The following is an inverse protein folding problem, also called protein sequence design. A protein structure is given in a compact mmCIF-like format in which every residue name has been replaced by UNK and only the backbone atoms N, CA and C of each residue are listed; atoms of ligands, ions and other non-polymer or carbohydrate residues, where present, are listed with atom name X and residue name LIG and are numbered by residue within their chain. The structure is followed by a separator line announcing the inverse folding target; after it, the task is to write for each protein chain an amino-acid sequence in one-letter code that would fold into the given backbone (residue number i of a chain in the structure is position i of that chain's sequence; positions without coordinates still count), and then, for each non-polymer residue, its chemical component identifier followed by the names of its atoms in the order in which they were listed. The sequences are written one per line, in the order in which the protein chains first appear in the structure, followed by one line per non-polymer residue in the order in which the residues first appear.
data_IF_695331332213
#
_entry.id   IF_695331332213
#
_cell.length_a   1.000
_cell.length_b   1.000
_cell.length_c   1.000
_cell.angle_alpha   90.00
_cell.angle_beta   90.00
_cell.angle_gamma   90.00
#
_symmetry.space_group_name_H-M   'P 1'
#
loop_
_entity.id
_entity.type
_entity.pdbx_description
1 polymer ?
#
# COMPACT_ATOMS: atom_id res chain seq x y z
N UNK A 1 -12.89 17.67 -12.38
CA UNK A 1 -13.65 16.96 -10.64
C UNK A 1 -12.56 15.68 -10.38
N UNK A 2 -11.85 14.74 -11.65
CA UNK A 2 -11.59 13.33 -11.40
C UNK A 2 -9.87 13.67 -10.75
N UNK A 3 -9.34 14.88 -10.98
CA UNK A 3 -8.13 14.73 -10.56
C UNK A 3 -7.37 14.93 -9.35
N UNK A 4 -8.50 15.53 -8.62
CA UNK A 4 -8.58 15.11 -6.76
C UNK A 4 -8.35 13.69 -6.53
N UNK A 5 -9.16 13.14 -7.28
CA UNK A 5 -9.70 11.43 -6.93
C UNK A 5 -8.27 10.77 -7.27
N UNK A 6 -7.50 11.11 -8.65
CA UNK A 6 -6.42 10.73 -9.26
C UNK A 6 -5.46 11.02 -8.26
N UNK A 7 -5.29 12.34 -7.73
CA UNK A 7 -4.01 12.46 -6.64
C UNK A 7 -4.23 11.91 -5.33
N UNK A 8 -5.13 11.62 -4.84
CA UNK A 8 -5.69 10.55 -3.64
C UNK A 8 -4.87 9.23 -4.22
N UNK A 9 -5.27 8.52 -5.50
CA UNK A 9 -4.81 7.72 -5.66
C UNK A 9 -3.61 7.25 -5.96
N UNK A 10 -2.55 8.73 -6.48
CA UNK A 10 -1.10 8.46 -6.52
C UNK A 10 -0.50 8.67 -5.47
N UNK A 11 -1.15 9.13 -4.51
CA UNK A 11 -0.28 9.55 -2.87
C UNK A 11 -0.42 7.71 -2.19
N UNK A 12 -1.98 7.36 -2.32
CA UNK A 12 -1.71 5.89 -1.83
C UNK A 12 -1.31 4.48 -2.72
N UNK A 13 -0.70 4.98 -3.89
CA UNK A 13 -0.18 3.75 -4.55
C UNK A 13 -1.47 2.92 -4.93
N UNK A 14 -3.08 3.49 -5.19
CA UNK A 14 -4.25 3.06 -5.98
C UNK A 14 -3.82 2.72 -7.50
N UNK A 15 -3.87 1.62 -7.88
CA UNK A 15 -4.13 1.11 -9.12
C UNK A 15 -5.75 1.80 -10.17
N UNK A 16 -5.19 2.92 -10.91
CA UNK A 16 -6.27 3.45 -11.32
C UNK A 16 -6.47 3.57 -12.83
N UNK A 17 -7.43 3.45 -13.73
CA UNK A 17 -7.59 3.41 -15.20
C UNK A 17 -8.64 5.18 -15.55
N UNK A 18 -7.86 6.03 -15.48
CA UNK A 18 -8.35 7.04 -15.72
C UNK A 18 -8.88 7.80 -17.46
N UNK A 19 -10.18 7.07 -18.03
CA UNK A 19 -10.55 7.95 -19.60
C UNK A 19 -11.34 8.97 -19.74
N UNK A 20 -10.33 9.80 -20.94
CA UNK A 20 -11.28 11.12 -21.00
C UNK A 20 -11.49 11.41 -22.08
N UNK A 21 -12.81 11.93 -22.20
CA UNK A 21 -12.62 12.35 -23.80
C UNK A 21 -12.00 13.96 -24.27
N UNK A 22 -11.99 13.76 -25.55
CA UNK A 22 -11.41 15.31 -25.92
C UNK A 22 -12.33 15.74 -27.51
N UNK A 23 -11.88 16.92 -27.73
CA UNK A 23 -12.57 17.45 -28.85
C UNK A 23 -11.55 16.60 -29.72
N UNK A 24 -12.11 16.90 -31.22
CA UNK A 24 -11.06 15.99 -32.09
C UNK A 24 -9.74 16.89 -31.93
N UNK A 25 -9.51 15.73 -32.31
CA UNK A 25 -7.25 15.91 -32.55
C UNK A 25 -7.02 17.27 -33.15
N UNK A 26 -7.66 17.28 -35.07
CA UNK A 26 -7.66 18.18 -35.70
C UNK A 26 -8.06 19.73 -35.06
N UNK A 27 -8.54 19.53 -33.75
CA UNK A 27 -8.97 20.71 -33.64
C UNK A 27 -8.47 21.43 -32.36
N UNK A 28 -7.37 20.62 -31.74
CA UNK A 28 -6.68 20.74 -30.34
C UNK A 28 -5.54 21.65 -31.00
N UNK A 29 -5.15 22.52 -29.71
CA UNK A 29 -3.74 23.42 -29.91
C UNK A 29 -2.39 22.58 -30.32
N UNK A 30 -2.39 21.61 -29.78
CA UNK A 30 -1.32 20.13 -29.80
C UNK A 30 -1.34 19.85 -30.89
N UNK A 31 -2.09 19.69 -31.72
CA UNK A 31 -2.17 19.21 -33.35
C UNK A 31 -1.58 20.46 -34.36
N UNK A 32 -2.12 21.69 -33.65
CA UNK A 32 -1.30 22.88 -34.75
C UNK A 32 0.13 23.14 -34.53
N UNK A 33 0.61 22.87 -33.25
CA UNK A 33 2.20 22.89 -33.38
C UNK A 33 2.29 24.41 -32.45
N UNK A 34 1.03 25.15 -32.92
CA UNK A 34 1.39 26.54 -31.94
C UNK A 34 0.78 26.60 -30.55
N UNK A 35 1.72 27.62 -29.64
CA UNK A 35 1.76 28.08 -28.57
C UNK A 35 0.47 29.00 -27.82
N UNK A 36 -0.50 28.36 -28.89
CA UNK A 36 -2.07 28.84 -28.51
C UNK A 36 -2.33 28.14 -27.21
N UNK A 37 -3.41 29.09 -26.40
CA UNK A 37 -4.19 28.02 -25.08
C UNK A 37 -5.31 26.95 -25.66
N UNK A 38 -5.96 27.11 -26.16
CA UNK A 38 -7.23 26.50 -27.30
C UNK A 38 -7.59 26.45 -28.40
N UNK A 39 -7.77 25.89 -29.45
CA UNK A 39 -8.23 25.64 -30.73
C UNK A 39 -9.33 25.50 -30.42
N UNK A 40 -10.12 24.46 -30.12
CA UNK A 40 -11.55 24.02 -30.05
C UNK A 40 -12.20 24.06 -28.87
N UNK A 41 -13.30 24.13 -29.12
CA UNK A 41 -14.41 24.50 -27.76
C UNK A 41 -13.96 23.89 -26.57
N UNK A 42 -13.84 24.08 -25.60
CA UNK A 42 -13.69 23.64 -24.19
C UNK A 42 -12.23 22.78 -24.30
N UNK A 43 -11.31 22.96 -25.27
CA UNK A 43 -10.38 22.39 -25.66
C UNK A 43 -9.17 22.48 -24.18
N UNK A 44 -8.54 21.35 -23.51
CA UNK A 44 -7.60 21.43 -22.90
C UNK A 44 -6.56 20.23 -22.66
N UNK A 45 -5.50 20.50 -22.60
CA UNK A 45 -4.53 19.25 -22.82
C UNK A 45 -4.12 18.57 -21.59
N UNK A 46 -4.91 17.75 -20.83
CA UNK A 46 -5.09 17.14 -19.57
C UNK A 46 -3.91 16.37 -19.04
N UNK A 47 -2.99 15.70 -20.44
CA UNK A 47 -2.24 15.10 -19.77
C UNK A 47 -1.33 15.51 -19.38
N UNK A 48 -0.44 16.50 -20.22
CA UNK A 48 0.39 17.72 -19.18
C UNK A 48 -0.01 18.17 -17.85
N UNK A 49 -0.81 18.09 -17.48
CA UNK A 49 -1.57 18.48 -16.04
C UNK A 49 -1.24 17.49 -15.52
N UNK A 50 -1.47 16.33 -15.83
CA UNK A 50 -1.63 15.09 -14.39
C UNK A 50 0.03 14.48 -14.52
N UNK A 51 0.79 14.31 -15.44
CA UNK A 51 2.02 13.70 -16.01
C UNK A 51 2.76 13.65 -14.41
N UNK A 52 2.40 14.38 -13.63
CA UNK A 52 3.22 14.49 -12.12
C UNK A 52 2.29 13.30 -11.47
N UNK A 53 1.04 13.18 -11.62
CA UNK A 53 0.38 12.56 -10.50
C UNK A 53 0.12 10.98 -11.45
N UNK A 54 0.44 10.41 -12.44
CA UNK A 54 0.13 9.33 -13.29
C UNK A 54 1.56 8.41 -13.78
N UNK A 55 1.82 7.14 -13.48
CA UNK A 55 2.76 6.70 -14.48
C UNK A 55 2.59 6.32 -16.23
N UNK A 56 1.40 6.73 -16.50
CA UNK A 56 1.54 7.09 -17.76
C UNK A 56 0.16 7.83 -17.91
N UNK A 57 0.58 8.81 -19.55
CA UNK A 57 -0.84 9.61 -19.42
C UNK A 57 -0.47 9.64 -21.12
N UNK A 58 -1.86 9.62 -21.68
CA UNK A 58 -1.37 9.20 -23.60
C UNK A 58 -2.57 10.22 -23.69
N UNK A 59 -2.58 11.55 -25.11
CA UNK A 59 -3.98 11.21 -25.53
C UNK A 59 -3.68 10.35 -26.69
N UNK A 60 -4.85 9.58 -27.06
CA UNK A 60 -4.62 8.75 -28.31
C UNK A 60 -5.47 9.32 -29.45
N UNK A 61 -4.13 9.49 -30.22
CA UNK A 61 -4.36 10.23 -31.48
C UNK A 61 -4.51 9.22 -32.50
N UNK A 62 -3.99 8.17 -32.84
CA UNK A 62 -4.37 6.96 -33.73
C UNK A 62 -5.22 5.92 -33.07
N UNK A 63 -6.49 5.63 -33.87
CA UNK A 63 -7.17 4.45 -32.93
C UNK A 63 -6.64 3.26 -33.73
N UNK A 64 -6.17 3.26 -33.97
CA UNK A 64 -5.16 1.29 -34.09
C UNK A 64 -4.42 1.02 -33.13
N UNK A 65 -3.80 2.54 -31.92
CA UNK A 65 -3.40 2.15 -31.08
C UNK A 65 -3.92 2.05 -29.58
N UNK A 66 -5.40 2.00 -29.81
CA UNK A 66 -6.44 2.03 -28.45
C UNK A 66 -6.22 1.01 -27.53
N UNK A 67 -5.74 -0.27 -28.28
CA UNK A 67 -5.90 -1.64 -27.51
C UNK A 67 -4.28 -1.54 -26.85
N UNK A 68 -3.73 -1.10 -27.90
CA UNK A 68 -2.09 -0.97 -26.89
C UNK A 68 -1.67 -0.29 -25.53
N UNK A 69 -2.66 1.44 -25.91
CA UNK A 69 -2.33 2.07 -24.85
C UNK A 69 -3.43 1.76 -23.26
N UNK A 70 -4.57 0.83 -23.80
CA UNK A 70 -4.84 0.42 -22.79
C UNK A 70 -4.39 -0.96 -21.81
N UNK A 71 -4.07 -1.69 -22.77
CA UNK A 71 -3.52 -2.69 -22.08
C UNK A 71 -2.08 -2.41 -21.27
N UNK A 72 -1.19 -1.05 -22.22
CA UNK A 72 -0.07 -0.60 -21.29
C UNK A 72 -0.79 0.03 -19.96
N UNK A 73 -1.49 0.82 -20.03
CA UNK A 73 -2.10 1.68 -19.16
C UNK A 73 -2.29 1.06 -17.74
N UNK A 74 -3.59 -0.64 -18.37
CA UNK A 74 -3.64 -1.45 -17.31
C UNK A 74 -2.15 -1.99 -15.96
N UNK A 75 -1.46 -2.66 -17.47
CA UNK A 75 -0.20 -3.17 -16.99
C UNK A 75 0.35 -2.36 -16.24
N UNK A 76 0.67 -1.15 -16.52
CA UNK A 76 1.15 0.26 -15.97
C UNK A 76 1.01 0.66 -14.58
N UNK A 77 -0.49 0.67 -14.52
CA UNK A 77 -1.20 0.69 -13.26
C UNK A 77 -1.04 0.17 -11.97
N UNK A 78 -1.02 -1.32 -12.53
CA UNK A 78 -0.58 -2.52 -11.30
C UNK A 78 0.56 -2.80 -11.44
N UNK A 79 1.64 -2.92 -12.15
CA UNK A 79 3.19 -3.04 -12.51
C UNK A 79 4.05 -2.33 -10.72
N UNK A 80 5.17 -2.53 -10.50
CA UNK A 80 5.73 -1.88 -9.49
C UNK A 80 5.24 -1.42 -8.08
N UNK A 81 5.66 -0.15 -7.98
CA UNK A 81 4.78 1.02 -7.34
C UNK A 81 3.14 1.13 -7.78
N UNK A 82 1.70 0.55 -7.37
CA UNK A 82 0.85 0.66 -8.35
C UNK A 82 0.52 2.29 -8.42
N UNK A 83 -0.26 2.81 -9.06
CA UNK A 83 -0.79 4.17 -9.45
C UNK A 83 -1.57 3.75 -10.67
N UNK A 84 -1.85 5.70 -10.73
CA UNK A 84 -3.31 6.17 -11.93
C UNK A 84 -2.39 6.01 -13.14
N UNK A 85 -3.11 5.54 -14.46
CA UNK A 85 -2.69 5.73 -15.32
C UNK A 85 -3.61 6.63 -15.69
N UNK A 86 -3.96 7.53 -17.07
CA UNK A 86 -4.95 8.37 -17.73
C UNK A 86 -4.46 8.00 -19.43
N UNK A 87 -5.85 7.93 -19.94
CA UNK A 87 -6.13 8.05 -21.34
C UNK A 87 -7.18 8.96 -21.49
N UNK A 88 -6.59 10.00 -22.99
CA UNK A 88 -7.40 11.19 -23.37
C UNK A 88 -7.88 11.12 -24.93
N UNK A 89 -8.85 10.21 -25.19
CA UNK A 89 -9.51 9.88 -26.45
C UNK A 89 -10.59 11.22 -26.96
N UNK A 90 -9.55 11.50 -27.75
CA UNK A 90 -10.39 12.37 -29.05
C UNK A 90 -11.58 12.10 -29.76
N UNK A 91 -12.53 12.86 -30.07
CA UNK A 91 -13.83 12.29 -30.71
C UNK A 91 -13.75 11.80 -32.03
N UNK A 92 -12.82 11.98 -32.56
CA UNK A 92 -12.52 11.27 -33.92
C UNK A 92 -12.26 9.77 -34.27
N UNK A 93 -11.21 9.77 -32.91
CA UNK A 93 -10.90 7.98 -32.18
C UNK A 93 -11.95 7.57 -31.63
N UNK A 94 -12.57 8.05 -31.03
CA UNK A 94 -13.79 7.39 -30.48
C UNK A 94 -14.57 6.73 -31.27
N UNK A 95 -14.89 7.95 -32.28
CA UNK A 95 -16.02 7.27 -33.25
C UNK A 95 -15.32 6.66 -34.63
N UNK A 96 -13.70 6.35 -34.68
CA UNK A 96 -12.97 4.86 -35.86
C UNK A 96 -13.96 4.15 -35.56
N UNK A 97 -14.12 3.65 -36.79
CA UNK A 97 -14.10 2.47 -37.42
C UNK A 97 -13.03 1.61 -37.27
N UNK A 98 -12.67 0.53 -36.35
CA UNK A 98 -11.76 -0.11 -36.31
C UNK A 98 -11.91 -2.06 -36.41
N UNK A 99 -10.93 -2.82 -37.48
CA UNK A 99 -11.42 -4.21 -36.71
C UNK A 99 -10.20 -4.75 -35.92
N UNK A 100 -11.06 -5.01 -34.69
CA UNK A 100 -10.48 -5.99 -33.69
C UNK A 100 -9.19 -6.52 -33.71
N UNK A 101 -9.74 -7.21 -35.14
CA UNK A 101 -8.48 -8.25 -35.30
C UNK A 101 -7.33 -7.68 -35.85
N UNK A 102 -7.08 -6.50 -36.34
CA UNK A 102 -6.42 -5.70 -36.53
C UNK A 102 -5.22 -5.01 -35.43
N UNK A 103 -6.06 -4.93 -34.13
CA UNK A 103 -5.66 -4.10 -32.91
C UNK A 103 -4.20 -4.88 -32.63
N UNK A 104 -3.07 -4.14 -32.48
CA UNK A 104 -1.97 -4.98 -31.20
C UNK A 104 -2.23 -4.60 -30.19
N UNK A 105 -1.81 -5.60 -29.48
CA UNK A 105 -1.88 -5.47 -27.97
C UNK A 105 -0.25 -4.99 -26.75
N UNK A 106 -0.33 -4.31 -26.25
CA UNK A 106 0.67 -4.35 -25.25
C UNK A 106 1.64 -5.91 -25.55
N UNK A 107 2.83 -5.54 -25.25
CA UNK A 107 3.56 -6.98 -25.03
C UNK A 107 4.56 -6.79 -23.49
N UNK A 108 3.99 -6.98 -22.27
CA UNK A 108 4.79 -6.69 -21.01
C UNK A 108 6.28 -7.30 -21.30
N UNK A 109 6.30 -8.34 -21.90
CA UNK A 109 8.02 -8.74 -21.53
C UNK A 109 8.95 -8.33 -22.90
N UNK A 110 8.24 -8.25 -23.79
CA UNK A 110 9.27 -6.80 -24.50
C UNK A 110 9.45 -5.55 -24.02
N UNK A 111 8.38 -4.97 -23.23
CA UNK A 111 8.72 -3.98 -22.29
C UNK A 111 9.38 -3.50 -21.17
N UNK A 112 9.65 -5.14 -20.22
CA UNK A 112 10.52 -5.37 -19.18
C UNK A 112 12.17 -5.23 -19.82
N UNK A 113 12.03 -5.61 -21.30
CA UNK A 113 13.46 -6.19 -21.54
C UNK A 113 14.01 -5.25 -22.31
N UNK A 114 12.73 -3.58 -22.24
CA UNK A 114 13.69 -2.54 -23.34
C UNK A 114 12.93 -2.27 -24.11
N UNK A 115 12.21 -2.70 -24.79
CA UNK A 115 11.35 -2.57 -25.89
C UNK A 115 10.26 -1.62 -25.49
N UNK A 116 9.40 -1.42 -26.51
CA UNK A 116 8.63 -0.44 -26.22
C UNK A 116 7.01 -1.23 -25.82
N UNK A 117 7.18 -2.38 -25.78
CA UNK A 117 6.03 -3.17 -25.44
C UNK A 117 5.24 -3.39 -26.52
N UNK A 118 5.39 -2.68 -27.64
CA UNK A 118 4.63 -2.86 -29.27
C UNK A 118 5.01 -3.75 -29.84
N UNK A 119 3.78 -4.36 -30.50
CA UNK A 119 4.12 -5.69 -31.33
C UNK A 119 5.30 -5.55 -32.49
N UNK A 120 5.42 -6.53 -32.91
CA UNK A 120 6.78 -6.60 -33.71
C UNK A 120 5.91 -6.66 -35.15
N UNK A 121 4.57 -6.70 -35.32
CA UNK A 121 3.74 -6.45 -36.77
C UNK A 121 3.81 -4.88 -37.07
N UNK A 122 4.90 -4.74 -37.44
CA UNK A 122 4.92 -4.01 -38.85
C UNK A 122 4.85 -2.41 -39.02
N UNK A 123 5.32 -1.77 -38.09
CA UNK A 123 5.70 -0.36 -39.61
C UNK A 123 3.83 0.58 -39.97
N UNK A 124 3.19 0.59 -39.37
CA UNK A 124 1.64 1.09 -39.87
C UNK A 124 1.54 2.36 -39.59
N UNK A 125 2.47 2.76 -38.39
CA UNK A 125 2.18 3.96 -37.45
C UNK A 125 3.86 4.24 -36.59
N UNK A 126 4.46 4.84 -36.73
CA UNK A 126 5.14 5.46 -36.17
C UNK A 126 5.14 5.54 -34.74
N UNK A 127 6.43 4.75 -33.96
CA UNK A 127 6.21 4.70 -32.15
C UNK A 127 6.91 6.35 -32.31
N UNK A 128 6.28 7.44 -30.63
CA UNK A 128 7.08 8.34 -30.80
C UNK A 128 8.01 8.08 -30.66
N UNK A 129 8.89 8.99 -30.60
CA UNK A 129 10.61 8.83 -30.49
C UNK A 129 10.84 8.83 -28.70
N UNK A 130 10.06 9.37 -28.36
CA UNK A 130 9.83 9.57 -26.71
C UNK A 130 9.61 8.21 -26.09
N UNK A 131 8.97 7.18 -27.02
CA UNK A 131 8.59 5.77 -26.58
C UNK A 131 9.01 5.14 -27.08
N UNK A 132 10.40 5.07 -27.83
CA UNK A 132 11.23 4.19 -28.28
C UNK A 132 12.50 3.92 -27.04
N UNK A 133 12.02 2.67 -27.21
CA UNK A 133 13.07 1.77 -26.24
C UNK A 133 14.38 2.24 -25.86
N UNK A 134 14.74 1.99 -24.89
CA UNK A 134 16.58 2.36 -24.64
C UNK A 134 17.18 1.29 -24.73
N UNK A 135 16.64 0.01 -25.20
CA UNK A 135 17.29 -0.79 -24.68
C UNK A 135 17.66 -1.96 -23.36
N UNK A 136 17.74 -0.59 -22.40
CA UNK A 136 17.91 -0.97 -21.12
C UNK A 136 16.67 -1.82 -20.33
N UNK A 137 16.58 -2.99 -19.46
CA UNK A 137 16.09 -3.89 -18.64
C UNK A 137 14.98 -2.77 -17.82
N UNK A 138 14.16 -3.09 -18.01
CA UNK A 138 13.35 -2.08 -16.59
C UNK A 138 13.01 -3.21 -15.24
N UNK A 139 13.70 -2.41 -14.21
CA UNK A 139 13.39 -3.23 -12.93
C UNK A 139 12.46 -2.72 -12.78
N UNK A 140 11.01 -3.33 -12.20
CA UNK A 140 9.67 -3.30 -11.80
C UNK A 140 9.49 -3.00 -10.21
N UNK A 141 10.07 -4.19 -9.98
CA UNK A 141 10.38 -4.74 -8.57
C UNK A 141 11.43 -4.58 -7.97
N UNK A 142 11.76 -4.15 -6.76
CA UNK A 142 13.12 -4.31 -6.04
C UNK A 142 13.73 -6.02 -6.32
N UNK A 143 14.90 -5.86 -6.26
CA UNK A 143 15.39 -7.26 -5.80
C UNK A 143 14.88 -8.20 -4.45
N UNK A 144 14.99 -9.72 -4.88
CA UNK A 144 14.33 -10.29 -3.71
C UNK A 144 15.13 -10.09 -2.35
N UNK A 145 14.54 -10.04 -0.88
CA UNK A 145 14.79 -10.11 0.20
C UNK A 145 16.00 -11.44 0.32
N UNK A 146 17.31 -11.62 0.53
CA UNK A 146 18.00 -12.72 1.01
C UNK A 146 17.89 -12.98 2.61
N UNK A 147 18.00 -14.42 2.78
CA UNK A 147 18.24 -15.25 3.86
C UNK A 147 18.31 -14.25 5.03
N UNK A 148 19.45 -13.68 5.05
CA UNK A 148 20.75 -13.12 5.73
C UNK A 148 19.71 -12.12 6.29
N UNK A 149 18.88 -11.17 5.68
CA UNK A 149 18.32 -10.27 6.03
C UNK A 149 16.86 -10.63 6.94
N UNK A 150 16.75 -11.56 6.44
CA UNK A 150 15.55 -12.23 7.18
C UNK A 150 15.65 -12.36 8.73
N UNK A 151 16.91 -13.10 8.75
CA UNK A 151 17.83 -13.96 10.00
C UNK A 151 18.04 -12.64 10.92
N UNK A 152 18.63 -11.34 10.15
CA UNK A 152 19.01 -10.36 10.63
C UNK A 152 17.70 -9.92 11.33
N UNK A 153 16.47 -9.54 10.93
CA UNK A 153 15.16 -8.89 11.13
C UNK A 153 14.78 -9.84 12.57
N UNK A 154 14.93 -11.75 12.27
CA UNK A 154 14.25 -12.37 13.41
C UNK A 154 15.00 -12.28 14.73
N UNK A 155 16.05 -12.58 14.75
CA UNK A 155 17.36 -12.22 15.59
C UNK A 155 16.82 -10.27 16.47
N UNK A 156 17.14 -9.75 15.56
CA UNK A 156 16.51 -8.20 15.93
C UNK A 156 15.07 -8.59 17.10
N UNK A 157 14.41 -9.14 16.63
CA UNK A 157 12.52 -8.92 17.32
C UNK A 157 12.91 -10.28 17.82
N UNK A 158 13.44 -11.54 18.28
CA UNK A 158 13.96 -12.14 19.56
C UNK A 158 14.86 -11.00 20.62
N UNK A 159 15.58 -9.84 20.19
CA UNK A 159 16.53 -9.82 21.05
C UNK A 159 15.78 -8.29 21.87
N UNK A 160 14.23 -7.93 20.87
CA UNK A 160 13.50 -7.01 21.68
C UNK A 160 12.44 -7.17 22.76
N UNK A 161 12.38 -6.62 23.49
CA UNK A 161 11.71 -6.40 24.61
C UNK A 161 10.09 -6.25 24.29
N UNK A 162 10.22 -5.10 23.69
CA UNK A 162 8.88 -4.53 23.39
C UNK A 162 8.53 -4.13 21.81
N UNK A 163 9.07 -5.33 20.99
CA UNK A 163 8.38 -5.38 19.88
C UNK A 163 7.19 -5.20 19.23
N UNK A 164 7.11 -4.46 18.13
CA UNK A 164 5.72 -4.06 17.38
C UNK A 164 5.85 -4.15 15.99
N UNK A 165 4.83 -4.48 15.42
CA UNK A 165 4.43 -4.71 13.56
C UNK A 165 3.57 -4.02 13.34
N UNK A 166 4.15 -2.90 12.28
CA UNK A 166 3.30 -1.70 12.06
C UNK A 166 3.00 -2.37 10.87
N UNK A 167 1.84 -2.31 10.27
CA UNK A 167 0.88 -2.85 9.37
C UNK A 167 1.12 -2.14 8.59
N UNK A 168 1.22 -1.57 7.24
CA UNK A 168 0.37 -1.06 6.38
C UNK A 168 0.20 -1.58 4.89
N UNK A 169 -0.71 -0.78 4.39
CA UNK A 169 -1.79 -0.78 3.11
C UNK A 169 -0.99 -1.89 2.01
N UNK A 170 0.46 -1.70 1.90
CA UNK A 170 1.66 -2.65 1.16
C UNK A 170 1.25 -3.53 1.48
N UNK A 171 1.06 -4.15 1.94
CA UNK A 171 0.39 -5.14 2.32
C UNK A 171 -0.50 -5.91 2.01
N UNK A 172 -1.82 -5.35 1.81
CA UNK A 172 -2.99 -5.50 1.03
C UNK A 172 -2.46 -5.29 -0.64
N UNK A 173 -2.08 -4.46 -1.17
CA UNK A 173 -1.17 -3.83 -2.62
C UNK A 173 -0.63 -5.02 -3.60
N UNK A 174 0.30 -5.56 -1.79
CA UNK A 174 1.04 -6.94 -2.66
C UNK A 174 0.62 -8.34 -2.98
N UNK A 175 -0.74 -8.25 -2.86
CA UNK A 175 -1.55 -9.49 -2.25
C UNK A 175 -0.52 -10.60 -1.60
N UNK A 176 -0.18 -9.77 -0.21
CA UNK A 176 0.51 -10.62 0.79
C UNK A 176 -0.35 -10.41 2.65
N UNK A 177 -1.67 -10.49 2.74
CA UNK A 177 -2.31 -10.85 3.75
C UNK A 177 -2.20 -12.12 4.42
N UNK A 178 -2.37 -12.90 3.55
CA UNK A 178 -2.37 -14.37 4.04
C UNK A 178 -0.90 -14.88 4.84
N UNK A 179 0.09 -14.23 3.60
CA UNK A 179 1.11 -14.34 4.55
C UNK A 179 1.54 -13.82 6.03
N UNK A 180 0.98 -12.28 5.57
CA UNK A 180 1.25 -12.11 6.85
C UNK A 180 0.78 -12.03 8.31
N UNK A 181 -0.64 -12.34 8.36
CA UNK A 181 -1.41 -13.05 9.67
C UNK A 181 -0.58 -14.57 9.78
N UNK A 182 0.00 -15.22 8.71
CA UNK A 182 1.27 -16.69 9.17
C UNK A 182 2.46 -15.88 10.47
N UNK A 183 3.05 -14.75 9.16
CA UNK A 183 4.02 -14.26 10.00
C UNK A 183 3.69 -13.62 11.65
N UNK A 184 2.35 -12.62 11.58
CA UNK A 184 2.16 -12.20 12.66
C UNK A 184 2.24 -13.26 13.98
N UNK A 185 1.08 -14.39 13.74
CA UNK A 185 1.05 -15.29 14.52
C UNK A 185 2.50 -15.86 14.82
N UNK A 186 3.00 -16.43 14.21
CA UNK A 186 4.18 -17.07 14.43
C UNK A 186 4.89 -16.01 15.32
N UNK A 187 5.33 -14.75 15.07
CA UNK A 187 6.28 -14.27 15.65
C UNK A 187 5.45 -14.12 16.95
N UNK A 188 4.08 -13.42 17.39
CA UNK A 188 3.75 -13.56 18.40
C UNK A 188 3.88 -11.98 18.96
N UNK A 189 3.92 -11.29 18.15
CA UNK A 189 4.08 -9.43 18.89
C UNK A 189 3.40 -9.31 18.53
N UNK A 190 2.73 -8.11 19.11
CA UNK A 190 1.73 -6.82 18.76
C UNK A 190 1.72 -6.27 17.58
N UNK A 191 0.76 -6.08 17.44
CA UNK A 191 0.24 -5.27 15.82
C UNK A 191 -0.59 -4.40 15.89
N UNK A 192 -0.12 -3.29 15.25
CA UNK A 192 -0.78 -1.87 14.74
C UNK A 192 -0.75 -1.71 13.65
N UNK A 193 -1.78 -0.93 12.76
CA UNK A 193 -2.62 -0.75 11.83
C UNK A 193 -2.10 1.27 11.11
N UNK A 194 -1.73 1.24 10.28
CA UNK A 194 -2.42 2.63 9.66
C UNK A 194 -3.60 2.65 9.64
N UNK A 195 -3.94 4.17 8.87
CA UNK A 195 -5.23 4.88 8.90
C UNK A 195 -5.80 3.80 7.43
N UNK A 196 -4.81 3.78 7.08
CA UNK A 196 -5.51 3.15 5.56
C UNK A 196 -5.39 1.87 5.40
N UNK A 197 -5.24 0.67 6.48
CA UNK A 197 -4.35 -0.55 6.94
C UNK A 197 -5.53 -0.97 7.72
N UNK A 198 -6.29 -0.63 8.33
CA UNK A 198 -7.10 -1.04 9.39
C UNK A 198 -7.93 -2.86 8.72
N UNK A 199 -8.08 -3.26 7.92
CA UNK A 199 -8.25 -4.42 7.11
C UNK A 199 -7.17 -5.46 7.22
N UNK A 200 -5.90 -4.91 7.49
CA UNK A 200 -5.21 -6.18 7.42
C UNK A 200 -4.93 -7.01 8.79
N UNK A 201 -5.50 -6.42 9.63
CA UNK A 201 -6.29 -7.34 10.91
C UNK A 201 -7.22 -7.11 11.76
N UNK A 202 -8.09 -8.25 12.13
CA UNK A 202 -9.88 -7.58 12.53
C UNK A 202 -9.51 -7.23 14.30
N UNK A 203 -9.92 -6.82 14.55
CA UNK A 203 -10.29 -5.86 15.76
C UNK A 203 -9.76 -6.69 16.92
N UNK A 204 -10.56 -7.87 17.25
CA UNK A 204 -10.80 -8.78 18.11
C UNK A 204 -9.57 -9.85 18.11
N UNK A 205 -8.65 -9.70 17.00
CA UNK A 205 -7.78 -10.71 16.83
C UNK A 205 -6.82 -10.46 18.47
N UNK A 206 -6.22 -11.24 18.99
CA UNK A 206 -5.14 -11.23 20.20
C UNK A 206 -3.92 -10.08 20.43
N UNK A 207 -3.25 -10.30 18.95
CA UNK A 207 -2.50 -9.36 18.58
C UNK A 207 -2.87 -7.99 17.92
N UNK A 208 -3.71 -7.74 17.76
CA UNK A 208 -4.02 -6.17 17.26
C UNK A 208 -4.27 -5.66 18.80
N UNK A 209 -3.24 -4.32 18.85
CA UNK A 209 -3.23 -3.58 19.62
C UNK A 209 -4.28 -2.42 19.00
N UNK A 210 -4.08 -1.96 18.60
CA UNK A 210 -5.20 -0.59 17.78
C UNK A 210 -4.36 -0.02 16.13
N UNK A 211 -4.55 1.72 16.22
CA UNK A 211 -4.25 2.29 15.61
C UNK A 211 -3.24 3.46 15.78
N UNK A 212 -2.05 3.37 15.50
CA UNK A 212 -1.14 4.34 15.56
C UNK A 212 -1.05 5.72 14.31
N UNK A 213 -0.65 7.01 14.72
CA UNK A 213 -0.59 8.23 14.00
C UNK A 213 -1.69 9.44 14.55
N UNK A 214 -2.26 10.17 13.82
CA UNK A 214 -2.49 11.65 13.93
C UNK A 214 -4.34 10.87 14.28
N UNK A 215 -4.67 10.36 13.52
CA UNK A 215 -6.09 9.73 13.42
C UNK A 215 -6.13 8.46 14.37
N UNK A 216 -5.25 7.88 14.85
CA UNK A 216 -5.22 6.86 15.80
C UNK A 216 -5.45 6.72 17.14
N UNK A 217 -5.78 5.57 17.64
CA UNK A 217 -6.14 5.89 19.22
C UNK A 217 -5.00 5.66 20.62
N UNK A 218 -5.63 5.43 21.52
CA UNK A 218 -4.40 5.77 22.18
C UNK A 218 -3.77 4.24 22.40
N UNK A 219 -4.28 3.46 22.43
CA UNK A 219 -3.61 2.27 22.75
C UNK A 219 -2.72 1.84 21.34
N UNK A 220 -2.75 2.16 19.93
CA UNK A 220 -1.93 1.95 18.74
C UNK A 220 -0.48 3.19 19.24
N UNK A 221 -0.85 4.23 19.40
CA UNK A 221 -0.02 5.25 19.95
C UNK A 221 0.71 4.93 20.99
N UNK A 222 0.21 4.29 21.97
CA UNK A 222 0.97 3.95 23.26
C UNK A 222 2.13 2.53 22.84
N UNK A 223 1.68 2.06 22.16
CA UNK A 223 2.46 0.85 21.79
C UNK A 223 3.65 1.14 20.71
N UNK A 224 3.25 1.96 19.98
CA UNK A 224 4.81 2.58 18.65
C UNK A 224 5.59 3.44 19.86
N UNK A 225 4.93 4.13 20.96
CA UNK A 225 5.64 5.12 21.59
C UNK A 225 6.71 4.34 22.70
N UNK A 226 5.80 3.35 23.21
CA UNK A 226 6.90 3.11 24.11
C UNK A 226 7.50 0.77 23.79
N UNK A 227 7.81 1.44 22.48
CA UNK A 227 8.31 -0.39 21.73
C UNK A 227 9.98 0.46 21.74
N UNK A 228 10.74 -1.03 21.36
CA UNK A 228 11.93 -0.92 21.54
C UNK A 228 12.66 -1.38 19.90
N UNK A 229 11.23 -1.87 19.80
CA UNK A 229 11.76 -2.38 18.35
C UNK A 229 10.51 -2.50 16.89
N UNK A 230 10.43 -1.80 15.88
CA UNK A 230 9.23 -1.71 15.29
C UNK A 230 9.82 -2.05 13.56
N UNK A 231 9.02 -3.10 13.45
CA UNK A 231 8.87 -3.55 11.86
C UNK A 231 7.49 -2.81 11.59
N UNK A 232 7.88 -1.99 10.34
CA UNK A 232 6.85 -1.28 9.54
C UNK A 232 7.32 -2.19 7.89
N UNK A 233 5.72 -2.70 7.94
CA UNK A 233 5.90 -3.07 6.30
C UNK A 233 4.47 -2.77 5.73
N UNK A 234 5.33 -2.12 4.19
CA UNK A 234 4.46 -1.52 3.20
C UNK A 234 3.69 -0.41 3.98
N UNK A 235 4.18 0.21 4.79
CA UNK A 235 3.37 1.54 6.01
C UNK A 235 3.74 3.09 5.06
N UNK A 236 4.77 2.85 4.26
CA UNK A 236 5.02 4.52 3.82
C UNK A 236 5.62 5.73 4.73
N UNK A 237 4.91 5.11 6.20
CA UNK A 237 5.18 6.12 6.62
C UNK A 237 5.22 7.38 6.79
N UNK A 238 3.85 7.94 6.54
CA UNK A 238 3.60 9.08 6.18
C UNK A 238 3.51 10.20 7.24
N UNK A 239 3.57 11.32 7.14
CA UNK A 239 2.98 12.30 8.22
C UNK A 239 1.62 12.21 9.02
N UNK A 240 0.93 11.67 8.38
CA UNK A 240 -0.72 11.05 9.22
C UNK A 240 -0.03 9.95 10.21
N UNK A 241 1.11 8.97 10.12
CA UNK A 241 1.39 7.96 10.94
C UNK A 241 2.54 8.24 12.02
N UNK A 242 3.44 9.29 11.62
CA UNK A 242 4.22 9.63 12.47
C UNK A 242 4.04 10.63 13.01
N UNK A 243 3.38 11.56 12.77
CA UNK A 243 3.41 12.90 13.52
C UNK A 243 3.99 14.09 12.45
N UNK A 244 3.35 15.40 12.84
CA UNK A 244 4.85 16.65 12.56
C UNK A 244 5.91 16.87 13.26
N UNK A 245 5.83 16.27 14.56
CA UNK A 245 6.61 15.94 15.67
C UNK A 245 7.79 14.23 15.53
N UNK A 246 7.97 14.10 13.68
CA UNK A 246 8.41 13.22 13.69
C UNK A 246 9.55 12.81 14.09
N UNK A 247 10.54 13.55 15.02
CA UNK A 247 11.61 12.89 15.98
C UNK A 247 11.49 12.87 16.73
N UNK A 248 10.21 12.60 17.35
CA UNK A 248 9.93 11.68 18.43
C UNK A 248 8.81 10.54 18.31
N UNK A 249 8.46 9.92 16.93
CA UNK A 249 8.14 9.01 16.91
C UNK A 249 8.80 7.65 17.17
N UNK A 250 8.60 6.74 17.78
CA UNK A 250 8.96 5.76 18.26
C UNK A 250 10.38 5.70 18.89
N UNK A 251 10.88 7.01 19.36
CA UNK A 251 11.81 7.30 19.74
C UNK A 251 13.01 6.62 20.23
N UNK A 252 12.70 5.40 20.98
CA UNK A 252 13.12 4.23 21.64
C UNK A 252 13.72 2.73 20.97
N UNK A 253 13.15 2.83 19.77
CA UNK A 253 13.05 2.17 19.19
C UNK A 253 14.27 1.39 17.81
N UNK A 254 14.77 0.78 17.80
CA UNK A 254 15.06 0.36 16.32
C UNK A 254 14.15 -0.04 15.21
N UNK A 255 14.19 0.80 14.53
CA UNK A 255 13.29 0.80 13.11
C UNK A 255 13.77 0.01 12.13
N UNK A 256 13.00 -0.76 11.79
CA UNK A 256 13.32 -2.02 10.56
C UNK A 256 11.87 -1.36 9.18
N UNK A 257 12.09 -0.66 8.35
CA UNK A 257 11.61 0.23 7.41
C UNK A 257 11.50 -0.82 6.20
N UNK A 258 10.32 -1.54 5.82
CA UNK A 258 10.36 -2.14 4.44
C UNK A 258 9.29 -1.27 3.38
N UNK A 259 9.86 -0.59 2.57
CA UNK A 259 9.11 -0.41 1.78
C UNK A 259 9.38 -0.66 -0.42
N UNK A 260 8.88 -0.60 -1.53
CA UNK A 260 8.80 -0.75 -2.44
C UNK A 260 9.71 0.17 -2.89
N UNK A 261 8.94 1.04 -2.49
CA UNK A 261 10.03 2.53 -3.26
C UNK A 261 11.24 3.08 -2.30
N UNK A 262 12.44 3.11 -2.47
CA UNK A 262 13.50 3.51 -1.59
C UNK A 262 13.90 4.77 -1.60
N UNK A 263 13.17 5.44 -2.38
CA UNK A 263 13.14 6.83 -2.05
C UNK A 263 12.26 7.33 -0.41
N UNK A 264 10.94 6.29 -0.37
CA UNK A 264 10.56 6.71 0.73
C UNK A 264 10.98 6.16 2.22
N UNK A 265 12.25 5.24 1.61
CA UNK A 265 13.29 4.91 2.57
C UNK A 265 14.48 5.90 3.79
N UNK A 266 14.54 7.10 2.32
CA UNK A 266 15.15 8.16 2.69
C UNK A 266 14.55 9.51 3.25
N UNK A 267 13.46 9.35 3.14
CA UNK A 267 12.93 11.15 3.33
C UNK A 267 12.99 11.04 5.01
N UNK A 268 13.19 12.44 5.13
CA UNK A 268 13.74 12.68 6.25
C UNK A 268 13.11 12.78 7.70
N UNK A 269 11.73 13.05 7.56
CA UNK A 269 10.46 12.24 8.66
C UNK A 269 10.69 10.75 9.10
N UNK A 270 11.42 10.12 8.99
CA UNK A 270 11.49 8.19 9.10
C UNK A 270 13.08 8.46 9.28
N UNK A 271 13.30 7.80 10.59
CA UNK A 271 14.68 7.13 11.34
C UNK A 271 14.26 5.61 10.38
N UNK A 272 15.33 5.04 9.79
CA UNK A 272 15.33 3.45 9.56
C UNK A 272 16.59 3.38 9.96
N UNK A 273 16.86 2.14 11.06
CA UNK A 273 17.83 1.36 11.39
C UNK A 273 17.88 0.52 10.77
N UNK A 274 17.21 0.01 9.44
CA UNK A 274 17.06 -0.99 8.68
C UNK A 274 16.26 -0.57 8.06
N UNK A 275 16.65 -0.47 6.43
CA UNK A 275 15.81 -0.02 5.56
C UNK A 275 16.02 -1.89 4.90
N UNK A 276 14.81 -2.36 4.32
CA UNK A 276 14.38 -2.92 3.82
C UNK A 276 13.84 -2.66 2.41
N UNK A 277 14.19 -2.75 1.22
CA UNK A 277 14.08 -1.70 -0.26
C UNK A 277 13.21 -3.48 -1.03
N UNK A 278 12.21 -3.74 -0.76
CA UNK A 278 11.80 -4.74 -1.15
C UNK A 278 10.18 -4.75 -1.48
N UNK A 279 9.53 -5.56 -2.10
CA UNK A 279 8.02 -5.98 -1.89
C UNK A 279 7.51 -6.62 -0.74
N UNK A 280 6.52 -6.16 0.26
CA UNK A 280 5.95 -6.19 0.82
C UNK A 280 5.91 -8.41 1.62
N UNK A 281 5.50 -8.93 0.10
CA UNK A 281 4.92 -10.24 -0.03
C UNK A 281 6.42 -10.72 0.01
N UNK A 282 7.53 -10.37 -0.99
CA UNK A 282 8.97 -10.66 -0.79
C UNK A 282 9.48 -10.99 0.31
N UNK A 283 8.90 -9.66 1.51
CA UNK A 283 9.84 -9.95 2.89
C UNK A 283 8.98 -10.92 3.57
N UNK A 284 7.91 -10.74 3.05
CA UNK A 284 6.80 -11.79 4.53
C UNK A 284 7.15 -13.01 4.14
N UNK A 285 7.23 -13.73 2.83
CA UNK A 285 7.50 -14.95 2.37
C UNK A 285 8.71 -15.43 2.88
N UNK A 286 9.86 -14.74 2.83
CA UNK A 286 11.20 -14.71 3.36
C UNK A 286 10.99 -14.94 4.90
N UNK A 287 10.66 -14.28 5.68
CA UNK A 287 10.33 -14.26 6.89
C UNK A 287 9.10 -15.59 7.52
N UNK A 288 8.15 -15.89 6.63
CA UNK A 288 7.36 -17.33 6.67
C UNK A 288 7.89 -18.31 6.74
N UNK A 289 9.42 -18.52 5.91
CA UNK A 289 9.98 -19.74 5.58
C UNK A 289 11.44 -20.03 6.46
N UNK A 290 11.85 -18.73 6.75
CA UNK A 290 12.59 -18.48 8.27
C UNK A 290 12.00 -18.41 9.47
N UNK A 291 11.11 -18.50 9.71
CA UNK A 291 10.28 -18.96 11.15
C UNK A 291 9.77 -20.30 10.95
N UNK A 292 9.59 -21.31 9.82
CA UNK A 292 9.19 -22.43 10.34
C UNK A 292 10.27 -22.96 10.33
N UNK A 293 11.56 -22.97 9.83
CA UNK A 293 12.74 -23.70 10.50
C UNK A 293 13.24 -23.17 11.94
N UNK A 294 13.09 -22.23 12.13
CA UNK A 294 13.52 -21.92 13.86
C UNK A 294 12.70 -22.44 14.80
N UNK A 295 11.43 -22.43 14.31
CA UNK A 295 10.34 -22.97 15.03
C UNK A 295 10.16 -24.36 14.88
N UNK A 296 10.61 -25.39 14.02
CA UNK A 296 10.74 -26.50 14.17
C UNK A 296 11.93 -27.11 14.76
N UNK A 297 13.09 -25.98 14.26
CA UNK A 297 14.13 -26.79 15.17
C UNK A 297 14.53 -26.67 16.70
N UNK A 298 13.73 -25.35 17.21
CA UNK A 298 13.29 -25.98 18.88
C UNK A 298 12.30 -26.63 19.23
N UNK A 299 11.32 -26.77 18.05
CA UNK A 299 10.17 -27.62 18.68
C UNK A 299 11.20 -29.65 18.55
N UNK A 300 12.03 -29.49 18.05
CA UNK A 300 12.45 -30.95 18.24
C UNK A 300 13.71 -30.94 19.86
N UNK A 301 13.87 -29.63 19.47
CA UNK A 301 14.76 -29.44 21.03
C UNK A 301 13.95 -29.67 22.14
N UNK A 302 12.81 -28.92 22.17
CA UNK A 302 11.53 -28.94 23.22
C UNK A 302 10.58 -30.37 23.85
N UNK A 303 10.38 -31.19 21.95
CA UNK A 303 9.64 -32.33 22.31
C UNK A 303 10.57 -33.46 22.92
N UNK A 304 12.09 -33.39 23.06
CA UNK A 304 12.83 -34.44 23.75
C UNK A 304 12.62 -33.87 25.41
N UNK A 305 11.76 -32.75 25.85
CA UNK A 305 11.95 -32.15 27.09
C UNK A 305 10.43 -31.93 27.72
N UNK A 306 9.67 -31.88 26.84
CA UNK A 306 8.25 -31.60 27.84
C UNK A 306 7.04 -32.16 26.90
N UNK A 307 5.78 -31.79 27.30
CA UNK A 307 4.61 -32.41 27.04
C UNK A 307 4.30 -31.45 27.23
N UNK A 308 3.52 -30.19 26.76
CA UNK A 308 2.45 -29.18 26.00
C UNK A 308 2.45 -28.52 25.32
N UNK A 309 1.24 -28.61 24.57
CA UNK A 309 0.23 -28.65 23.31
C UNK A 309 -0.17 -26.77 23.78
N UNK A 310 1.23 -26.21 22.87
CA UNK A 310 0.81 -24.64 22.67
C UNK A 310 1.29 -24.49 21.20
N UNK A 311 0.83 -23.74 20.10
CA UNK A 311 1.78 -22.94 19.03
C UNK A 311 2.43 -22.48 19.40
N UNK A 312 3.56 -22.36 18.64
CA UNK A 312 4.77 -22.00 19.19
C UNK A 312 5.26 -20.78 18.44
N UNK A 313 5.02 -19.68 19.49
CA UNK A 313 5.53 -18.14 18.79
C UNK A 313 6.96 -17.95 19.21
N UNK A 314 7.91 -16.97 18.39
CA UNK A 314 9.09 -16.67 18.51
C UNK A 314 9.39 -15.58 19.41
N UNK A 315 8.27 -14.83 19.98
CA UNK A 315 8.50 -13.98 20.96
C UNK A 315 7.83 -14.83 22.31
N UNK A 316 8.52 -14.33 23.65
CA UNK A 316 7.73 -14.98 24.60
C UNK A 316 6.72 -14.09 25.78
N UNK A 317 6.55 -13.08 24.96
CA UNK A 317 5.77 -11.91 25.63
C UNK A 317 6.14 -11.01 25.85
N UNK A 318 7.62 -10.48 26.18
CA UNK A 318 8.59 -9.83 26.30
C UNK A 318 8.62 -9.05 27.82
N UNK A 319 8.86 -7.57 27.99
CA UNK A 319 8.78 -7.13 29.26
C UNK A 319 7.98 -5.49 29.35
N UNK A 320 6.51 -5.88 30.06
CA UNK A 320 5.66 -4.28 29.87
C UNK A 320 5.85 -3.79 30.94
N UNK A 321 4.26 -3.76 31.49
CA UNK A 321 4.62 -2.78 32.94
C UNK A 321 4.86 -3.32 34.07
N UNK A 322 5.17 -2.80 34.87
CA UNK A 322 5.46 -3.99 36.28
C UNK A 322 4.24 -4.48 36.61
N UNK A 323 5.05 -6.01 36.47
CA UNK A 323 4.27 -7.45 36.22
C UNK A 323 3.06 -7.52 35.47
N UNK A 324 3.26 -7.61 34.19
CA UNK A 324 2.64 -7.48 32.96
C UNK A 324 3.76 -8.13 31.91
N UNK A 325 3.55 -8.56 30.84
CA UNK A 325 4.49 -8.98 30.07
C UNK A 325 4.18 -7.80 28.88
N UNK A 326 4.64 -7.57 27.71
CA UNK A 326 4.59 -6.52 27.04
C UNK A 326 3.18 -6.81 26.09
N UNK A 327 2.93 -8.01 25.42
CA UNK A 327 1.69 -8.21 25.22
C UNK A 327 0.39 -7.91 25.76
N UNK A 328 0.20 -8.48 27.13
CA UNK A 328 -0.02 -7.98 28.04
C UNK A 328 -0.40 -6.40 28.19
N UNK A 329 0.24 -5.65 28.11
CA UNK A 329 0.48 -4.51 28.25
C UNK A 329 -0.51 -3.59 27.27
N UNK A 330 0.23 -3.82 26.21
CA UNK A 330 -0.60 -3.39 25.32
C UNK A 330 -2.45 -3.95 24.86
N UNK A 331 -2.81 -5.27 25.24
CA UNK A 331 -4.16 -5.73 25.68
C UNK A 331 -4.23 -4.76 26.69
N UNK A 332 -4.13 -4.28 27.39
CA UNK A 332 -4.54 -3.67 28.57
C UNK A 332 -4.48 -2.18 28.25
N UNK A 333 -3.90 -1.86 27.86
CA UNK A 333 -3.69 -0.43 27.01
C UNK A 333 -5.23 -0.15 26.37
N UNK A 334 -5.60 -1.31 25.14
CA UNK A 334 -6.74 -1.27 24.19
C UNK A 334 -8.26 -1.37 25.18
N UNK A 335 -8.30 -2.55 25.83
CA UNK A 335 -9.35 -2.28 26.90
C UNK A 335 -9.65 -1.26 27.86
N UNK A 336 -8.57 -0.81 28.01
CA UNK A 336 -8.49 0.89 28.96
C UNK A 336 -9.38 2.08 28.17
N UNK A 337 -8.86 2.00 26.96
CA UNK A 337 -8.95 2.98 26.30
C UNK A 337 -9.75 2.76 24.83
N UNK A 338 -10.53 2.00 24.75
CA UNK A 338 -11.68 2.12 23.76
C UNK A 338 -12.04 3.17 22.66
N UNK A 339 -11.78 2.79 21.45
CA UNK A 339 -12.16 3.72 20.43
C UNK A 339 -13.67 4.57 20.96
N UNK A 340 -14.72 3.45 21.18
CA UNK A 340 -16.07 3.61 21.18
C UNK A 340 -16.47 3.68 22.80
N UNK A 341 -16.67 4.40 23.79
CA UNK A 341 -16.73 4.28 25.62
C UNK A 341 -18.12 4.45 25.73
N UNK A 342 -18.46 3.86 26.77
CA UNK A 342 -19.78 4.19 27.20
C UNK A 342 -20.54 5.72 27.09
N UNK A 343 -19.61 6.56 27.39
CA UNK A 343 -20.12 8.08 26.74
C UNK A 343 -20.97 8.45 25.62
N UNK A 344 -20.55 7.83 24.79
CA UNK A 344 -20.41 8.08 23.08
C UNK A 344 -22.13 7.19 23.20
N UNK A 345 -22.64 6.39 23.85
CA UNK A 345 -24.12 6.07 24.03
C UNK A 345 -24.69 6.34 24.89
N UNK A 346 -24.59 7.62 25.44
CA UNK A 346 -25.54 8.49 26.29
C UNK A 346 -26.01 10.05 25.69
N UNK A 347 -26.91 9.71 24.71
CA UNK A 347 -28.07 10.86 23.64
C UNK A 347 -29.18 10.52 24.26
N UNK A 348 -29.71 11.38 24.01
CA UNK A 348 -31.10 11.66 23.89
C UNK A 348 -31.86 11.27 22.72
N UNK A 349 -33.12 11.11 22.43
CA UNK A 349 -33.91 11.23 20.95
C UNK A 349 -33.87 12.94 20.94
N UNK A 350 -33.46 14.01 21.36
CA UNK A 350 -33.50 15.17 21.29
C UNK A 350 -31.77 15.80 20.80
N UNK A 351 -31.19 14.90 20.93
CA UNK A 351 -29.70 15.08 20.32
C UNK A 351 -28.97 14.44 19.17
N UNK A 352 -28.10 14.75 18.50
CA UNK A 352 -27.72 13.86 17.35
C UNK A 352 -26.79 13.26 18.14
N UNK A 353 -27.27 11.56 17.78
CA UNK A 353 -26.38 10.32 17.93
C UNK A 353 -24.61 10.77 17.88
N UNK A 354 -23.94 10.47 18.55
CA UNK A 354 -22.57 10.31 18.45
C UNK A 354 -22.08 9.52 17.53
N UNK A 355 -21.22 10.15 16.79
CA UNK A 355 -20.50 9.65 15.56
C UNK A 355 -19.80 8.27 15.84
N UNK A 356 -19.43 8.15 16.85
CA UNK A 356 -18.43 6.83 16.82
C UNK A 356 -19.57 5.68 17.36
N UNK A 357 -20.61 5.99 18.39
CA UNK A 357 -21.33 5.18 18.44
C UNK A 357 -22.68 4.64 17.50
N UNK A 358 -22.18 5.24 16.55
CA UNK A 358 -23.02 5.22 15.13
C UNK A 358 -22.68 4.48 14.57
N UNK A 359 -21.13 4.49 14.03
CA UNK A 359 -20.50 3.96 13.32
C UNK A 359 -19.86 2.59 13.90
N UNK A 360 -19.98 2.63 15.30
CA UNK A 360 -19.82 0.90 15.55
C UNK A 360 -21.09 0.16 15.61
N UNK A 361 -22.30 0.84 15.69
CA UNK A 361 -23.36 0.21 15.25
C UNK A 361 -23.81 -0.14 13.98
N UNK A 362 -23.30 0.39 13.28
CA UNK A 362 -23.54 0.09 11.77
C UNK A 362 -22.02 -1.08 11.51
N UNK A 363 -21.33 -1.05 11.68
CA UNK A 363 -20.11 -1.88 11.68
C UNK A 363 -20.59 -3.16 12.18
N UNK A 364 -21.17 -3.20 13.40
CA UNK A 364 -21.12 -4.35 13.86
C UNK A 364 -22.46 -5.48 13.43
N UNK A 365 -23.10 -5.02 12.75
CA UNK A 365 -24.17 -4.89 11.45
C UNK A 365 -23.68 -5.49 9.85
N UNK A 366 -22.79 -5.54 9.72
CA UNK A 366 -21.94 -5.95 8.68
C UNK A 366 -21.78 -7.11 8.51
N UNK A 367 -21.98 -7.46 7.23
CA UNK A 367 -21.64 -9.10 6.57
C UNK A 367 -20.92 -9.44 6.66
N UNK A 368 -20.36 -10.78 6.38
CA UNK A 368 -18.82 -11.16 5.37
C UNK A 368 -18.72 -10.39 4.19
N UNK A 369 -18.19 -10.29 3.55
CA UNK A 369 -18.44 -9.96 1.83
C UNK A 369 -18.85 -8.83 2.13
N UNK A 370 -19.77 -7.68 2.60
CA UNK A 370 -19.95 -6.33 2.57
C UNK A 370 -18.83 -5.28 2.21
N UNK A 371 -19.41 -4.92 1.07
CA UNK A 371 -18.75 -3.87 0.87
C UNK A 371 -19.18 -2.37 1.11
N UNK A 372 -18.24 -1.83 1.94
CA UNK A 372 -18.50 -0.46 2.55
C UNK A 372 -18.35 0.86 1.92
N UNK A 373 -18.55 1.56 1.07
CA UNK A 373 -17.91 3.01 0.25
C UNK A 373 -18.47 4.10 1.25
N UNK A 374 -17.40 4.72 1.70
CA UNK A 374 -17.33 5.78 2.97
C UNK A 374 -16.60 6.98 1.50
N UNK A 375 -17.26 8.36 2.17
CA UNK A 375 -16.77 9.44 1.54
C UNK A 375 -15.34 9.98 2.66
N UNK A 376 -14.84 11.03 1.85
CA UNK A 376 -14.01 12.05 2.56
C UNK A 376 -14.41 12.56 3.96
N UNK A 377 -13.69 13.15 5.19
CA UNK A 377 -13.71 13.76 6.03
C UNK A 377 -14.14 13.16 7.42
N UNK A 378 -15.44 13.70 8.35
CA UNK A 378 -15.83 13.00 9.18
C UNK A 378 -16.56 11.63 9.83
N UNK A 379 -16.50 10.76 8.50
CA UNK A 379 -17.42 9.54 8.56
C UNK A 379 -16.18 8.27 8.68
#
# INVERSE_FOLDING_TARGET
NAITGVLGGWLDSIPMLVLSGQVRYDTTARWSGLGIRAMGDQEFDICKSIDCMTKYSEMVIDPMRIRYCLEKALYLAKSGRPGPCWLDIPLNVQGAFVETEDLEGFDPEDYENGGTGWGTMGNIHAIPEDEAGKGEKRQLLPGKVSRETADLILSKIRAAKRPVINAGNGIRIAGAHDVFMRVAEKLGIPVITGWDSEDCIWDEHPLYTGRAGNMGDRAGNFAIQNSDLVLSVGSRLSIRQVGYNYKTWARAAFVIANDIDSEELKKPSVHADLAVHADAKDLLEQLDGALDEILEKEGNQLAESLSKKGEKQLFDGGEGLPGMSWSETCRMWKETYPVVQEKHWNFTDQEPANVYAAIQAISSRLKEGQITVVGNGSA
#
